data_IF_723421284304
#
_entry.id   IF_723421284304
#
_cell.length_a   1.000
_cell.length_b   1.000
_cell.length_c   1.000
_cell.angle_alpha   90.00
_cell.angle_beta   90.00
_cell.angle_gamma   90.00
#
_symmetry.space_group_name_H-M   'P 1'
#
loop_
_entity.id
_entity.type
_entity.pdbx_description
1 polymer ?
#
# COMPACT_ATOMS: atom_id res chain seq x y z
N UNK A 1 -2.54 -1.89 15.64
CA UNK A 1 -4.23 -1.84 16.64
C UNK A 1 -3.24 -2.37 18.07
N UNK A 2 -3.82 -1.87 19.46
CA UNK A 2 -3.75 -3.19 20.09
C UNK A 2 -4.00 -4.19 20.44
N UNK A 3 -3.02 -5.47 20.83
CA UNK A 3 -3.54 -6.65 20.96
C UNK A 3 -4.46 -6.88 21.81
N UNK A 4 -5.51 -6.78 21.47
CA UNK A 4 -7.39 -7.05 22.66
C UNK A 4 -6.71 -8.64 23.02
N UNK A 5 -7.49 -8.25 24.79
CA UNK A 5 -7.31 -9.34 25.06
C UNK A 5 -8.97 -10.38 25.19
N UNK A 6 -9.64 -9.92 24.14
CA UNK A 6 -10.71 -10.84 23.90
C UNK A 6 -11.12 -11.46 22.03
N UNK A 7 -11.86 -12.22 22.00
CA UNK A 7 -11.89 -12.96 20.83
C UNK A 7 -12.79 -12.25 19.35
N UNK A 8 -11.97 -11.66 18.99
CA UNK A 8 -12.54 -11.40 17.60
C UNK A 8 -13.06 -12.76 16.98
N UNK A 9 -14.28 -13.31 16.66
CA UNK A 9 -15.06 -14.62 15.84
C UNK A 9 -14.30 -14.91 14.28
N UNK A 10 -13.49 -13.94 13.90
CA UNK A 10 -13.07 -13.69 12.85
C UNK A 10 -11.74 -12.70 12.60
N UNK A 11 -10.80 -12.66 13.58
CA UNK A 11 -9.16 -12.10 13.24
C UNK A 11 -8.36 -12.85 13.83
N UNK A 12 -7.72 -13.96 13.56
CA UNK A 12 -6.59 -14.49 13.85
C UNK A 12 -5.38 -13.24 14.86
N UNK A 13 -4.23 -14.35 14.86
CA UNK A 13 -3.71 -13.07 15.57
C UNK A 13 -3.05 -12.73 14.86
N UNK A 14 -2.25 -11.53 15.15
CA UNK A 14 -1.19 -10.96 14.52
C UNK A 14 -0.01 -11.50 13.71
N UNK A 15 -0.03 -11.83 12.89
CA UNK A 15 0.83 -12.31 11.88
C UNK A 15 2.43 -11.45 12.02
N UNK A 16 2.58 -10.25 12.32
CA UNK A 16 3.52 -9.58 12.35
C UNK A 16 4.73 -9.95 14.19
N UNK A 17 3.68 -9.95 15.22
CA UNK A 17 3.85 -10.70 16.43
C UNK A 17 4.56 -12.00 16.16
N UNK A 18 3.62 -12.60 15.86
CA UNK A 18 4.12 -14.44 15.69
C UNK A 18 5.44 -14.22 14.76
N UNK A 19 5.68 -13.32 13.91
CA UNK A 19 6.93 -13.84 13.39
C UNK A 19 8.01 -13.10 14.10
N UNK A 20 7.51 -11.51 14.75
CA UNK A 20 8.64 -11.40 16.16
C UNK A 20 9.12 -11.97 17.05
N UNK A 21 8.09 -12.54 17.16
CA UNK A 21 8.41 -14.16 18.60
C UNK A 21 9.28 -15.10 17.78
N UNK A 22 9.32 -15.84 16.15
CA UNK A 22 10.05 -16.74 15.73
C UNK A 22 11.16 -16.67 15.77
N UNK A 23 11.66 -15.09 15.28
CA UNK A 23 12.39 -14.62 14.96
C UNK A 23 13.53 -14.43 16.46
N UNK A 24 12.60 -13.96 17.41
CA UNK A 24 13.54 -14.02 18.67
C UNK A 24 14.20 -15.16 19.37
N UNK A 25 13.20 -15.93 18.71
CA UNK A 25 13.52 -18.13 18.94
C UNK A 25 14.39 -18.72 18.40
N UNK A 26 15.34 -17.36 17.34
CA UNK A 26 15.75 -18.06 16.10
C UNK A 26 15.44 -19.25 15.12
N UNK A 27 14.12 -18.92 14.71
CA UNK A 27 13.18 -20.28 14.42
C UNK A 27 13.20 -19.58 12.85
N UNK A 28 13.24 -18.30 12.60
CA UNK A 28 13.39 -18.11 11.27
C UNK A 28 15.13 -17.34 11.14
N UNK A 29 15.12 -17.04 9.64
CA UNK A 29 16.75 -16.62 9.39
C UNK A 29 15.91 -14.70 9.40
N UNK A 30 16.59 -13.61 10.28
CA UNK A 30 16.71 -12.80 10.11
C UNK A 30 16.54 -12.06 8.82
N UNK A 31 15.27 -11.36 8.07
CA UNK A 31 15.48 -10.75 6.86
C UNK A 31 16.09 -9.56 6.99
N UNK A 32 16.59 -8.95 6.19
CA UNK A 32 17.74 -7.89 5.65
C UNK A 32 16.89 -6.42 5.73
N UNK A 33 15.45 -6.95 5.67
CA UNK A 33 14.37 -5.47 5.81
C UNK A 33 12.98 -6.04 5.76
N UNK A 34 11.88 -5.13 6.80
CA UNK A 34 11.18 -5.24 6.83
C UNK A 34 10.11 -4.24 6.49
N UNK A 35 9.52 -4.34 5.15
CA UNK A 35 8.31 -3.29 4.02
C UNK A 35 6.71 -3.77 4.58
N UNK A 36 6.55 -2.15 4.89
CA UNK A 36 5.25 -2.05 5.66
C UNK A 36 4.83 -1.09 4.14
N UNK A 37 3.17 -1.57 3.71
CA UNK A 37 2.98 -1.08 2.22
C UNK A 37 1.34 -0.29 2.80
N UNK A 38 1.15 0.53 3.29
CA UNK A 38 0.10 1.12 3.67
C UNK A 38 -0.37 0.43 5.29
N UNK A 39 -1.58 1.07 5.30
CA UNK A 39 -2.53 0.97 6.82
C UNK A 39 -1.89 0.00 8.15
N UNK A 40 -0.65 0.57 8.55
CA UNK A 40 -0.11 0.87 9.26
C UNK A 40 -1.01 1.29 10.66
N UNK A 41 -1.33 2.36 10.42
CA UNK A 41 -2.37 2.92 11.48
C UNK A 41 -3.63 2.81 10.42
N UNK A 42 -4.73 2.83 11.91
CA UNK A 42 -6.47 3.51 11.20
C UNK A 42 -6.83 4.75 12.35
N UNK A 43 -6.60 5.41 11.29
CA UNK A 43 -6.97 7.03 11.80
C UNK A 43 -8.40 6.77 12.09
N UNK A 44 -9.16 7.03 11.30
CA UNK A 44 -10.77 6.19 10.84
C UNK A 44 -11.64 5.69 11.80
N UNK A 45 -11.17 4.43 11.87
CA UNK A 45 -11.01 3.13 12.59
C UNK A 45 -10.49 3.23 13.76
N UNK A 46 -11.02 3.57 15.00
CA UNK A 46 -10.56 3.76 15.92
C UNK A 46 -10.99 2.42 16.95
N UNK A 47 -9.64 2.13 17.87
CA UNK A 47 -9.45 1.08 18.46
C UNK A 47 -10.39 1.20 20.26
N UNK A 48 -11.17 1.00 21.07
CA UNK A 48 -11.42 1.42 22.06
C UNK A 48 -10.89 2.12 23.06
N UNK A 49 -9.31 1.96 23.01
CA UNK A 49 -8.12 3.01 24.16
C UNK A 49 -7.87 3.69 23.22
N UNK A 50 -8.00 3.87 22.64
CA UNK A 50 -7.87 5.12 21.12
C UNK A 50 -9.40 6.06 21.39
N UNK A 51 -10.44 5.67 21.62
CA UNK A 51 -11.55 6.20 21.56
C UNK A 51 -11.39 7.13 22.82
N UNK A 52 -11.26 6.30 24.60
CA UNK A 52 -10.90 6.96 25.68
C UNK A 52 -10.03 7.98 25.78
N UNK A 53 -8.91 8.02 24.70
CA UNK A 53 -8.04 9.04 24.72
C UNK A 53 -8.44 10.46 24.15
N UNK A 54 -9.25 9.87 22.93
CA UNK A 54 -9.81 11.05 22.46
C UNK A 54 -11.21 11.53 23.14
N UNK A 55 -11.84 10.45 24.35
CA UNK A 55 -13.39 11.25 25.13
C UNK A 55 -12.59 11.97 26.06
N UNK A 56 -11.35 11.55 26.58
CA UNK A 56 -10.57 12.71 27.28
C UNK A 56 -10.10 14.09 27.07
N UNK A 57 -10.13 14.37 25.88
CA UNK A 57 -9.73 15.57 24.68
C UNK A 57 -10.51 16.23 24.24
N UNK A 58 -11.78 15.60 23.70
CA UNK A 58 -12.91 16.29 23.19
C UNK A 58 -14.14 15.16 23.30
N UNK A 59 -15.36 16.02 23.08
CA UNK A 59 -16.36 14.98 22.55
C UNK A 59 -16.62 14.16 21.92
N UNK A 60 -17.04 13.07 21.92
CA UNK A 60 -17.20 11.99 20.38
C UNK A 60 -18.39 12.22 19.86
N UNK A 61 -19.33 13.73 19.85
CA UNK A 61 -20.47 13.94 19.50
C UNK A 61 -19.79 15.13 18.15
N UNK A 62 -18.88 15.60 18.63
CA UNK A 62 -18.16 16.65 17.73
C UNK A 62 -17.23 16.10 16.47
N UNK A 63 -17.44 16.70 15.49
CA UNK A 63 -16.54 16.14 14.29
C UNK A 63 -15.05 16.37 14.87
N UNK A 64 -14.29 15.17 14.10
CA UNK A 64 -15.16 13.96 13.20
C UNK A 64 -15.35 12.57 14.56
N UNK A 65 -16.03 12.58 15.52
CA UNK A 65 -16.75 11.90 16.39
C UNK A 65 -15.52 11.31 16.68
N UNK A 66 -15.08 9.66 16.63
CA UNK A 66 -14.84 8.86 16.56
C UNK A 66 -13.22 8.75 16.49
N UNK A 67 -13.26 8.90 14.99
CA UNK A 67 -11.64 9.25 14.51
C UNK A 67 -11.17 10.61 14.57
N UNK A 68 -9.72 10.07 14.47
CA UNK A 68 -9.03 10.91 14.97
C UNK A 68 -8.67 12.49 14.29
N UNK A 69 -8.70 13.98 14.77
CA UNK A 69 -8.79 15.18 14.71
C UNK A 69 -7.26 15.51 14.74
N UNK A 70 -6.15 15.71 15.35
CA UNK A 70 -4.70 16.65 15.89
C UNK A 70 -4.21 15.96 15.58
N UNK A 71 -2.49 16.11 16.05
CA UNK A 71 -1.47 16.12 16.28
C UNK A 71 -1.24 14.75 17.68
N UNK A 72 -1.62 15.43 18.09
CA UNK A 72 -1.37 14.66 19.56
C UNK A 72 -2.54 13.10 19.39
N UNK A 73 -3.73 13.35 18.97
CA UNK A 73 -4.33 12.04 18.38
C UNK A 73 -3.82 11.17 17.72
N UNK A 74 -2.67 11.74 16.41
CA UNK A 74 -2.12 10.63 15.64
C UNK A 74 -0.80 10.59 16.45
N UNK A 75 -0.36 11.20 17.34
CA UNK A 75 0.87 10.96 18.04
C UNK A 75 1.00 9.26 18.94
N UNK A 76 -0.72 9.76 19.46
CA UNK A 76 -0.90 8.58 20.35
C UNK A 76 -1.49 7.32 19.79
N UNK A 77 -1.94 7.62 18.47
CA UNK A 77 -2.13 6.08 17.56
C UNK A 77 -0.80 5.65 17.45
N UNK A 78 -0.27 6.21 16.90
CA UNK A 78 1.39 5.59 16.87
C UNK A 78 1.93 4.97 17.69
N UNK A 79 1.74 5.44 19.17
CA UNK A 79 2.16 4.82 20.27
C UNK A 79 1.31 3.81 20.98
N UNK A 80 -0.25 4.02 20.37
CA UNK A 80 -0.20 2.35 20.39
C UNK A 80 -0.84 1.04 19.65
N UNK A 81 0.01 1.65 18.30
CA UNK A 81 0.23 0.78 17.45
C UNK A 81 1.51 0.10 17.49
N UNK A 82 3.03 1.01 17.70
CA UNK A 82 3.90 0.36 17.71
C UNK A 82 4.98 0.25 19.30
N UNK A 83 3.67 0.21 20.43
CA UNK A 83 3.98 -0.10 21.64
C UNK A 83 4.44 -1.60 22.07
N UNK A 84 3.95 -2.10 20.88
CA UNK A 84 3.73 -3.85 21.60
C UNK A 84 4.88 -4.38 21.34
N UNK A 85 5.16 -5.18 22.91
CA UNK A 85 7.07 -5.61 23.26
C UNK A 85 7.22 -6.31 21.87
N UNK A 86 6.54 -7.29 21.20
CA UNK A 86 7.40 -7.80 20.20
C UNK A 86 7.61 -7.21 19.18
N UNK A 87 6.40 -6.53 18.61
CA UNK A 87 6.80 -5.68 17.17
C UNK A 87 8.14 -4.33 17.72
N UNK A 88 7.95 -3.73 18.83
CA UNK A 88 9.05 -3.09 19.31
C UNK A 88 10.21 -3.74 18.94
N UNK A 89 10.75 -4.95 19.95
CA UNK A 89 11.45 -5.83 19.44
C UNK A 89 12.07 -5.99 18.13
N UNK A 90 11.02 -6.42 17.25
CA UNK A 90 11.62 -6.48 15.53
C UNK A 90 11.90 -5.04 15.13
N UNK A 91 11.40 -4.23 15.09
CA UNK A 91 11.46 -2.44 14.54
C UNK A 91 12.68 -1.95 15.33
N UNK A 92 13.62 -3.08 16.42
CA UNK A 92 14.61 -2.66 16.91
C UNK A 92 15.98 -3.47 16.41
N UNK A 93 15.35 -4.51 15.56
CA UNK A 93 16.60 -5.58 15.35
C UNK A 93 16.70 -5.81 13.80
N UNK A 94 15.72 -5.16 12.81
CA UNK A 94 15.64 -5.18 11.70
C UNK A 94 15.19 -3.67 11.31
N UNK A 95 15.69 -3.48 10.06
CA UNK A 95 15.40 -2.04 9.70
C UNK A 95 14.31 -2.40 8.76
N UNK A 96 13.36 -1.22 8.74
CA UNK A 96 12.22 -0.96 8.52
C UNK A 96 12.02 -0.12 6.90
N UNK A 97 11.25 -0.22 6.12
CA UNK A 97 10.93 1.06 5.33
C UNK A 97 9.03 1.12 5.15
N UNK A 98 8.77 2.20 4.91
CA UNK A 98 7.38 2.44 5.14
C UNK A 98 6.52 3.56 3.95
N UNK A 99 5.57 2.98 3.52
CA UNK A 99 4.85 4.10 2.43
C UNK A 99 3.66 3.55 3.20
N UNK A 100 2.54 4.92 3.18
CA UNK A 100 1.35 4.92 3.96
C UNK A 100 0.29 4.76 2.84
N UNK A 101 -0.84 4.52 3.26
CA UNK A 101 -2.71 4.45 2.35
C UNK A 101 -3.20 5.65 3.04
N UNK A 102 -4.64 5.39 2.73
CA UNK A 102 -5.61 5.92 2.85
C UNK A 102 -5.86 5.86 4.62
N UNK A 103 -5.81 4.48 4.96
CA UNK A 103 -6.74 4.54 6.49
C UNK A 103 -5.41 4.92 7.12
N UNK A 104 -4.60 5.30 7.05
CA UNK A 104 -3.34 6.17 7.74
C UNK A 104 -3.58 7.96 7.65
N UNK A 105 -4.68 8.06 6.88
CA UNK A 105 -4.95 9.55 7.47
C UNK A 105 -6.59 9.37 7.50
N UNK A 106 -7.43 8.43 6.47
CA UNK A 106 -8.75 8.47 6.36
C UNK A 106 -9.01 7.38 5.22
N UNK A 107 -9.89 6.54 5.01
CA UNK A 107 -10.86 5.93 3.99
C UNK A 107 -10.71 6.80 3.23
N UNK A 108 -10.57 6.20 2.01
CA UNK A 108 -11.35 7.01 0.41
C UNK A 108 -9.98 8.08 0.09
N UNK A 109 -8.81 8.52 1.44
CA UNK A 109 -8.17 9.77 0.91
C UNK A 109 -7.89 9.94 -0.60
N UNK A 110 -8.33 11.08 -0.71
CA UNK A 110 -7.81 11.80 -2.16
C UNK A 110 -8.24 10.66 -3.38
N UNK A 111 -9.24 9.74 -2.75
CA UNK A 111 -10.10 8.86 -3.64
C UNK A 111 -10.66 9.95 -5.18
N UNK A 112 -11.26 10.77 -5.02
CA UNK A 112 -11.53 11.98 -6.39
C UNK A 112 -11.78 13.26 -6.02
N UNK A 113 -11.78 14.23 -7.31
CA UNK A 113 -12.33 15.90 -6.69
C UNK A 113 -13.26 15.99 -6.13
N UNK A 114 -14.38 15.10 -6.17
CA UNK A 114 -15.71 15.57 -5.21
C UNK A 114 -15.39 15.28 -3.97
N UNK A 115 -14.54 13.48 -3.82
CA UNK A 115 -14.46 13.70 -2.65
C UNK A 115 -13.61 14.94 -1.37
N UNK A 116 -12.47 15.10 -2.53
CA UNK A 116 -11.69 16.05 -1.89
C UNK A 116 -12.63 17.13 -1.56
N UNK A 117 -13.39 18.06 -2.61
CA UNK A 117 -14.15 19.12 -2.02
C UNK A 117 -15.13 18.77 -1.22
N UNK A 118 -15.93 17.71 -0.87
CA UNK A 118 -16.83 17.62 0.25
C UNK A 118 -15.79 17.79 1.43
N UNK A 119 -14.60 17.06 1.74
CA UNK A 119 -13.86 17.05 3.18
C UNK A 119 -13.12 17.89 3.54
N UNK A 120 -13.18 18.81 2.22
CA UNK A 120 -12.68 20.32 2.60
C UNK A 120 -13.11 21.07 2.83
N UNK A 121 -14.65 21.19 2.62
CA UNK A 121 -16.10 21.63 2.73
C UNK A 121 -16.12 21.82 4.64
N UNK A 122 -16.05 20.66 5.28
CA UNK A 122 -15.95 19.76 6.82
C UNK A 122 -15.17 21.19 7.37
N UNK A 123 -15.28 21.59 8.80
CA UNK A 123 -14.53 22.49 9.35
C UNK A 123 -13.73 21.80 10.07
N UNK A 124 -13.64 20.62 10.16
CA UNK A 124 -12.11 19.60 10.54
C UNK A 124 -11.08 18.77 9.60
N UNK A 125 -11.39 18.71 8.42
CA UNK A 125 -10.27 18.21 7.69
C UNK A 125 -9.13 18.99 7.36
N UNK A 126 -9.25 20.14 7.36
CA UNK A 126 -8.02 20.64 7.55
C UNK A 126 -6.68 20.79 8.56
N UNK A 127 -7.44 20.18 9.74
CA UNK A 127 -6.42 20.35 10.62
C UNK A 127 -6.15 18.82 11.04
N UNK A 128 -6.92 18.04 10.32
CA UNK A 128 -6.13 16.23 10.37
C UNK A 128 -5.43 16.44 9.02
N UNK A 129 -6.03 16.50 7.86
CA UNK A 129 -4.93 15.84 6.93
C UNK A 129 -3.29 16.57 7.27
N UNK A 130 -3.38 18.18 7.99
CA UNK A 130 -2.32 18.56 8.44
C UNK A 130 -1.21 17.70 9.35
N UNK A 131 -1.89 17.23 10.57
CA UNK A 131 -1.89 16.50 11.29
C UNK A 131 -1.29 15.13 10.66
N UNK A 132 -1.86 14.68 9.84
CA UNK A 132 -1.60 13.07 9.25
C UNK A 132 -0.29 13.03 8.33
N UNK A 133 -0.14 14.11 7.39
CA UNK A 133 1.27 14.34 6.83
C UNK A 133 2.30 14.59 7.85
N UNK A 134 2.06 15.42 8.87
CA UNK A 134 3.29 16.09 10.01
C UNK A 134 3.18 14.60 10.74
N UNK A 135 2.67 13.92 11.14
CA UNK A 135 2.55 12.50 11.55
C UNK A 135 3.34 11.66 10.91
N UNK A 136 3.05 11.51 9.82
CA UNK A 136 3.63 10.68 8.91
C UNK A 136 5.24 10.37 8.41
N UNK A 137 5.44 12.04 8.36
CA UNK A 137 6.71 12.51 8.68
C UNK A 137 7.74 12.24 9.49
N UNK A 138 7.52 12.34 10.51
CA UNK A 138 7.97 12.07 12.11
C UNK A 138 8.05 10.99 12.35
N UNK A 139 7.28 9.78 12.31
CA UNK A 139 6.86 8.50 12.24
C UNK A 139 7.48 7.60 11.69
N UNK A 140 7.64 7.72 10.51
CA UNK A 140 7.50 6.78 9.29
C UNK A 140 8.63 7.12 8.47
N UNK A 141 8.29 8.23 8.08
CA UNK A 141 9.17 9.17 6.29
C UNK A 141 10.32 9.21 6.34
N UNK A 142 10.59 10.11 7.52
CA UNK A 142 11.96 10.57 8.00
C UNK A 142 13.41 9.30 7.79
N UNK A 143 12.82 8.13 8.14
CA UNK A 143 13.20 6.92 8.20
C UNK A 143 13.64 6.26 6.82
N UNK A 144 12.93 6.24 5.85
CA UNK A 144 12.97 6.28 4.30
C UNK A 144 14.04 6.93 3.84
N UNK A 145 14.03 8.27 4.09
CA UNK A 145 15.43 9.20 3.49
C UNK A 145 16.72 8.15 3.59
N UNK A 146 16.98 8.01 2.40
CA UNK A 146 18.47 7.70 2.57
C UNK A 146 19.23 8.97 3.19
N UNK A 147 21.03 9.00 3.14
CA UNK A 147 21.82 9.85 4.35
C UNK A 147 21.65 11.20 3.15
N UNK A 148 22.15 11.06 2.00
CA UNK A 148 21.55 12.34 1.19
C UNK A 148 20.36 12.94 0.82
N UNK A 149 19.08 12.21 0.98
CA UNK A 149 17.93 12.70 0.87
C UNK A 149 18.12 13.58 2.30
N UNK A 150 18.40 12.74 3.68
CA UNK A 150 17.99 13.25 4.61
C UNK A 150 19.26 14.52 5.06
N UNK A 151 20.03 14.49 4.32
CA UNK A 151 21.12 15.98 4.37
C UNK A 151 20.40 16.82 4.00
N UNK A 152 19.63 16.85 2.49
CA UNK A 152 18.99 17.73 1.64
C UNK A 152 17.69 18.32 2.65
N UNK A 153 16.81 17.53 3.33
CA UNK A 153 15.42 17.64 3.84
C UNK A 153 15.57 19.00 5.06
N UNK A 154 14.59 19.87 4.38
CA UNK A 154 14.84 20.91 5.51
C UNK A 154 14.63 21.09 6.87
N UNK A 155 13.45 19.86 7.17
CA UNK A 155 12.87 20.08 8.27
C UNK A 155 14.09 19.20 9.04
N UNK A 156 14.37 18.19 8.85
CA UNK A 156 15.62 17.71 9.67
C UNK A 156 16.55 18.25 9.32
N UNK A 157 17.56 19.35 8.73
CA UNK A 157 18.08 19.77 8.94
C UNK A 157 17.86 21.03 9.94
N UNK A 158 16.60 21.60 10.43
CA UNK A 158 16.28 22.44 11.72
C UNK A 158 16.50 21.28 12.94
N UNK A 159 16.40 20.04 12.64
CA UNK A 159 16.36 18.83 13.98
C UNK A 159 17.83 19.12 14.50
N UNK A 160 18.73 18.87 12.98
CA UNK A 160 19.92 17.79 13.39
C UNK A 160 21.12 19.40 13.80
N UNK A 161 20.83 20.31 13.08
CA UNK A 161 21.49 21.72 13.32
C UNK A 161 21.24 22.27 14.58
N UNK A 162 20.25 21.87 15.79
CA UNK A 162 20.11 22.61 16.83
C UNK A 162 20.82 21.83 17.79
N UNK A 163 21.67 23.05 18.55
CA UNK A 163 23.02 23.26 19.36
C UNK A 163 22.70 23.62 20.68
N UNK A 164 21.20 24.27 20.91
CA UNK A 164 20.76 25.37 21.90
C UNK A 164 20.36 23.96 23.06
N UNK A 165 20.49 24.49 24.32
CA UNK A 165 19.84 23.70 25.76
C UNK A 165 18.45 23.83 25.96
N UNK A 166 17.47 24.31 25.32
CA UNK A 166 15.86 24.60 24.91
C UNK A 166 15.63 23.26 24.17
N UNK A 167 14.33 22.93 24.12
CA UNK A 167 13.09 22.05 23.52
C UNK A 167 13.16 22.65 22.22
N UNK A 168 13.55 21.83 20.92
CA UNK A 168 12.95 22.54 19.77
C UNK A 168 12.13 22.62 18.99
N UNK A 169 11.57 23.46 19.43
CA UNK A 169 9.67 23.29 19.02
C UNK A 169 9.88 23.75 17.25
N UNK A 170 9.29 22.89 16.85
CA UNK A 170 8.99 23.01 15.05
C UNK A 170 7.85 22.61 14.63
N UNK A 171 6.57 22.63 15.73
CA UNK A 171 5.23 22.71 15.25
C UNK A 171 4.75 23.42 14.08
N UNK A 172 4.76 24.91 14.53
CA UNK A 172 4.79 25.67 13.07
C UNK A 172 5.43 24.78 11.99
N UNK A 173 6.74 24.54 11.82
CA UNK A 173 6.99 24.09 10.70
C UNK A 173 6.70 23.01 9.95
N UNK A 174 6.75 22.35 11.37
CA UNK A 174 5.59 20.66 10.48
C UNK A 174 4.43 20.80 10.03
N UNK A 175 3.61 21.96 10.33
CA UNK A 175 1.90 22.04 9.82
C UNK A 175 2.37 22.86 8.14
N UNK A 176 3.64 24.12 8.24
CA UNK A 176 3.65 24.79 7.28
C UNK A 176 3.97 23.93 6.01
N UNK A 177 4.97 22.82 6.55
CA UNK A 177 5.22 21.52 5.45
C UNK A 177 4.40 21.11 4.90
N UNK A 178 3.53 19.83 6.00
CA UNK A 178 1.84 19.33 5.52
C UNK A 178 1.30 19.99 4.69
N UNK A 179 0.53 21.17 5.02
CA UNK A 179 0.09 22.36 4.52
C UNK A 179 0.83 22.67 2.98
N UNK A 180 1.98 22.85 2.88
CA UNK A 180 2.15 22.85 1.33
C UNK A 180 2.20 21.75 0.33
N UNK A 181 2.35 20.70 1.12
CA UNK A 181 2.04 19.08 0.65
C UNK A 181 0.78 19.00 0.08
N UNK A 182 -0.01 19.39 1.34
CA UNK A 182 -1.49 18.62 0.75
C UNK A 182 -1.98 19.85 -0.20
N UNK A 183 -1.39 21.20 -0.40
CA UNK A 183 -2.24 22.09 -1.46
C UNK A 183 -1.08 21.53 -3.12
N UNK A 184 -0.04 21.64 -2.91
CA UNK A 184 0.95 20.46 -3.82
C UNK A 184 1.76 19.65 -3.60
N UNK A 185 1.33 18.72 -4.21
CA UNK A 185 1.82 17.33 -4.05
C UNK A 185 3.42 17.02 -4.56
N UNK A 186 3.28 17.78 -5.70
CA UNK A 186 4.69 18.25 -5.84
C UNK A 186 5.92 18.90 -5.51
N UNK A 187 5.30 19.59 -4.02
CA UNK A 187 6.48 20.04 -3.22
C UNK A 187 7.48 19.20 -2.17
N UNK A 188 7.07 17.92 -2.61
CA UNK A 188 7.48 16.83 -1.56
C UNK A 188 7.36 15.70 -2.41
N UNK A 189 8.17 14.65 -2.20
CA UNK A 189 8.14 13.62 -2.56
C UNK A 189 8.30 12.22 -1.51
N UNK A 190 7.08 11.91 -1.45
CA UNK A 190 6.87 10.52 -0.36
C UNK A 190 7.64 9.18 -0.83
N UNK A 191 7.63 8.76 -2.11
CA UNK A 191 8.25 7.70 -3.13
C UNK A 191 9.93 7.75 -2.49
N UNK A 192 10.50 6.76 -2.50
CA UNK A 192 11.71 6.37 -2.41
C UNK A 192 12.70 5.15 -3.07
N UNK A 193 13.47 4.83 -3.56
CA UNK A 193 14.25 4.00 -4.19
C UNK A 193 15.58 3.36 -3.21
N UNK A 194 15.86 2.01 -3.51
CA UNK A 194 16.70 1.59 -2.66
C UNK A 194 17.42 0.31 -3.51
N UNK A 195 18.81 0.47 -3.35
CA UNK A 195 19.36 -0.79 -4.17
C UNK A 195 20.31 -1.45 -3.20
N UNK A 196 19.68 -2.85 -3.65
CA UNK A 196 20.50 -4.26 -2.63
C UNK A 196 21.32 -5.00 -3.28
N UNK A 197 22.85 -4.57 -3.33
CA UNK A 197 23.73 -5.78 -4.39
C UNK A 197 22.63 -5.29 -6.07
N UNK A 198 22.00 -6.57 -6.23
CA UNK A 198 21.66 -6.32 -7.79
C UNK A 198 20.27 -6.16 -7.71
N UNK A 199 19.87 -6.17 -6.85
CA UNK A 199 17.98 -5.79 -6.20
C UNK A 199 17.39 -4.47 -6.11
N UNK A 200 16.88 -4.04 -6.70
CA UNK A 200 16.47 -2.45 -6.67
C UNK A 200 15.28 -2.57 -5.91
N UNK A 201 14.51 -1.82 -5.38
CA UNK A 201 13.76 -1.60 -4.78
C UNK A 201 13.00 0.16 -4.52
N UNK A 202 11.54 -0.18 -5.44
CA UNK A 202 11.27 1.27 -5.94
C UNK A 202 10.14 1.38 -5.29
N UNK A 203 9.46 2.02 -4.23
CA UNK A 203 8.42 2.54 -3.95
C UNK A 203 7.96 3.37 -3.62
N UNK A 204 6.03 3.11 -4.66
CA UNK A 204 5.80 4.19 -4.47
C UNK A 204 4.48 5.24 -4.18
N UNK A 205 4.62 6.13 -3.76
CA UNK A 205 3.23 6.71 -3.21
C UNK A 205 2.05 6.97 -4.08
N UNK A 206 0.81 5.91 -3.63
CA UNK A 206 -0.38 6.14 -4.65
C UNK A 206 -1.22 6.44 -3.92
N UNK A 207 -1.31 7.40 -3.03
CA UNK A 207 -2.04 8.70 -2.38
C UNK A 207 -1.54 9.92 -2.41
N UNK A 208 -0.53 10.59 -1.53
CA UNK A 208 0.04 11.69 -2.02
C UNK A 208 -0.27 12.44 -3.12
N UNK A 209 0.65 11.55 -3.69
CA UNK A 209 1.21 11.75 -5.49
C UNK A 209 -0.22 11.97 -6.24
N UNK A 210 -1.15 11.71 -5.63
CA UNK A 210 -2.41 11.53 -6.81
C UNK A 210 -2.78 12.93 -7.42
N UNK A 211 -3.28 13.12 -8.66
CA UNK A 211 -3.52 14.53 -9.29
C UNK A 211 -4.83 13.82 -9.66
N UNK A 212 -6.11 14.70 -9.05
CA UNK A 212 -7.42 14.69 -9.10
C UNK A 212 -8.08 15.70 -10.28
N UNK A 213 -7.23 15.68 -11.02
CA UNK A 213 -8.21 17.10 -11.87
C UNK A 213 -8.37 16.24 -13.43
N UNK A 214 -9.88 16.78 -13.64
CA UNK A 214 -9.68 15.89 -14.57
C UNK A 214 -9.26 15.61 -16.11
N UNK A 215 -8.10 16.38 -16.12
CA UNK A 215 -7.69 16.96 -17.68
C UNK A 215 -6.36 16.58 -17.70
N UNK A 216 -6.06 15.97 -16.26
CA UNK A 216 -4.52 15.79 -15.99
C UNK A 216 -4.66 14.39 -15.43
N UNK A 217 -5.69 13.55 -14.89
CA UNK A 217 -6.16 12.71 -13.60
C UNK A 217 -5.12 11.58 -13.45
N UNK A 218 -4.74 11.27 -12.48
CA UNK A 218 -3.42 9.81 -12.50
C UNK A 218 -3.56 9.89 -11.32
N UNK A 219 -2.91 7.94 -10.69
CA UNK A 219 -2.27 8.14 -9.25
C UNK A 219 -1.63 8.74 -8.78
N UNK A 220 -0.18 8.80 -9.86
CA UNK A 220 0.69 9.37 -9.54
C UNK A 220 0.80 10.61 -10.30
N UNK A 221 1.28 11.86 -10.22
CA UNK A 221 1.82 12.93 -10.72
C UNK A 221 2.47 13.15 -11.61
N UNK A 222 2.41 14.07 -12.80
CA UNK A 222 3.45 13.56 -13.67
C UNK A 222 4.87 13.87 -12.91
N UNK A 223 5.83 14.87 -12.25
CA UNK A 223 6.73 14.89 -11.93
C UNK A 223 7.43 13.54 -11.04
N UNK A 224 6.12 12.55 -10.56
CA UNK A 224 6.72 11.35 -9.82
C UNK A 224 6.66 10.31 -10.66
N UNK A 225 5.80 10.65 -11.87
CA UNK A 225 5.99 9.82 -12.98
C UNK A 225 7.24 9.72 -13.48
N UNK A 226 7.83 10.86 -13.49
CA UNK A 226 9.09 10.85 -14.05
C UNK A 226 10.24 10.46 -13.93
N UNK A 227 10.08 10.67 -12.11
CA UNK A 227 10.90 9.99 -11.68
C UNK A 227 11.27 8.52 -10.92
N UNK A 228 9.85 8.19 -11.39
CA UNK A 228 9.82 6.43 -11.34
C UNK A 228 10.34 6.27 -13.00
N UNK A 229 9.57 6.79 -14.29
CA UNK A 229 10.19 6.56 -15.60
C UNK A 229 12.17 6.35 -15.31
N UNK A 230 12.66 7.07 -14.29
CA UNK A 230 14.59 7.60 -14.20
C UNK A 230 14.75 6.10 -13.49
N UNK A 231 13.89 5.38 -12.33
CA UNK A 231 14.00 4.43 -11.63
C UNK A 231 14.10 3.30 -12.35
N UNK A 232 13.11 3.07 -13.45
CA UNK A 232 12.80 1.72 -13.96
C UNK A 232 13.98 1.63 -15.14
N UNK A 233 15.40 1.23 -14.93
CA UNK A 233 16.64 0.97 -15.37
C UNK A 233 17.13 -0.27 -15.24
N UNK A 234 17.36 -1.22 -16.51
CA UNK A 234 18.00 -2.38 -16.31
C UNK A 234 19.39 -2.28 -15.53
N UNK A 235 20.11 -3.57 -16.40
CA UNK A 235 21.07 -3.65 -15.67
C UNK A 235 21.40 -4.43 -14.21
N UNK A 236 20.19 -4.74 -13.46
CA UNK A 236 20.17 -5.71 -11.97
C UNK A 236 19.18 -6.54 -12.31
N UNK A 237 19.94 -7.47 -11.74
CA UNK A 237 18.60 -8.76 -11.48
C UNK A 237 17.64 -8.69 -10.90
N UNK A 238 16.98 -7.82 -10.39
CA UNK A 238 15.59 -8.20 -9.65
C UNK A 238 14.68 -6.72 -9.87
N UNK A 239 13.89 -6.46 -10.40
CA UNK A 239 13.06 -5.02 -9.78
C UNK A 239 11.60 -5.02 -8.73
N UNK A 240 11.82 -4.69 -7.56
CA UNK A 240 10.61 -4.83 -6.86
C UNK A 240 10.28 -3.17 -6.88
N UNK A 241 8.93 -3.40 -6.91
CA UNK A 241 7.85 -2.36 -7.53
C UNK A 241 7.06 -2.17 -6.34
N UNK A 242 6.99 -1.67 -4.88
CA UNK A 242 6.18 -1.81 -3.85
C UNK A 242 5.51 -0.30 -4.12
N UNK A 243 3.88 -0.80 -3.51
CA UNK A 243 2.91 0.39 -3.63
C UNK A 243 2.00 -0.33 -3.17
N UNK A 244 1.00 0.96 -1.95
CA UNK A 244 0.34 0.13 -1.26
C UNK A 244 -1.29 -0.15 -1.71
N UNK A 245 -1.50 0.00 -3.19
CA UNK A 245 -2.35 -0.14 -4.05
C UNK A 245 -1.71 -1.67 -4.97
N UNK A 246 -2.34 -3.00 -4.70
CA UNK A 246 -2.30 -3.40 -6.21
C UNK A 246 -2.41 -3.30 -7.52
N UNK A 247 -1.25 -3.61 -8.18
CA UNK A 247 -1.48 -2.86 -9.44
C UNK A 247 -1.63 -3.68 -10.50
N UNK A 248 -1.74 -5.41 -10.37
CA UNK A 248 -2.31 -6.52 -11.28
C UNK A 248 -3.39 -7.00 -10.42
N UNK A 249 -4.79 -6.13 -10.38
CA UNK A 249 -5.59 -6.92 -10.13
C UNK A 249 -6.49 -7.57 -10.36
N UNK A 250 -6.83 -9.13 -10.17
CA UNK A 250 -7.98 -10.00 -10.85
C UNK A 250 -8.60 -9.81 -12.14
N UNK A 251 -8.40 -9.85 -12.89
CA UNK A 251 -8.93 -9.11 -14.65
C UNK A 251 -10.00 -8.71 -14.38
N UNK A 252 -10.98 -9.79 -13.28
CA UNK A 252 -12.73 -9.68 -13.39
C UNK A 252 -13.13 -8.18 -12.32
N UNK A 253 -11.98 -7.51 -11.42
CA UNK A 253 -11.83 -6.84 -10.79
C UNK A 253 -11.57 -5.49 -11.64
N UNK A 254 -10.30 -5.31 -12.42
CA UNK A 254 -9.55 -4.00 -13.29
C UNK A 254 -10.74 -3.92 -13.97
N UNK A 255 -11.10 -4.67 -14.76
CA UNK A 255 -12.49 -4.44 -15.87
C UNK A 255 -13.39 -3.64 -15.55
N UNK A 256 -14.25 -3.96 -14.56
CA UNK A 256 -15.13 -3.43 -13.69
C UNK A 256 -14.47 -1.73 -12.57
N UNK A 257 -13.67 -1.52 -12.45
CA UNK A 257 -12.99 -0.58 -12.13
C UNK A 257 -12.55 0.32 -12.86
N UNK A 258 -12.05 -0.18 -13.85
CA UNK A 258 -12.08 0.41 -15.73
C UNK A 258 -12.82 1.03 -16.09
N UNK A 259 -14.19 0.16 -16.05
CA UNK A 259 -15.69 0.66 -16.89
C UNK A 259 -16.26 1.70 -15.65
N UNK A 260 -16.08 1.70 -14.05
CA UNK A 260 -16.14 2.73 -12.94
C UNK A 260 -15.65 3.93 -13.53
N UNK A 261 -14.50 4.14 -13.78
CA UNK A 261 -13.74 5.40 -14.36
C UNK A 261 -13.97 6.00 -15.09
N UNK A 262 -14.71 5.57 -16.38
CA UNK A 262 -14.74 5.95 -17.46
C UNK A 262 -16.40 6.31 -17.61
N UNK A 263 -17.14 5.75 -16.87
CA UNK A 263 -18.82 6.22 -16.58
C UNK A 263 -19.00 7.82 -15.42
N UNK A 264 -17.75 7.70 -14.57
CA UNK A 264 -17.46 8.68 -13.43
C UNK A 264 -17.14 10.24 -14.14
N UNK A 265 -16.31 9.28 -14.73
CA UNK A 265 -15.58 11.22 -15.79
C UNK A 265 -16.32 11.03 -16.94
N UNK A 266 -17.76 10.91 -16.94
CA UNK A 266 -18.74 11.06 -17.70
C UNK A 266 -18.78 10.96 -19.37
N UNK A 267 -18.53 9.42 -19.70
CA UNK A 267 -18.50 8.94 -20.99
C UNK A 267 -19.82 8.71 -21.33
N UNK A 268 -20.72 8.33 -20.57
CA UNK A 268 -22.22 8.59 -20.64
C UNK A 268 -22.94 9.70 -20.10
N UNK A 269 -22.70 10.63 -20.28
CA UNK A 269 -22.73 12.27 -19.67
C UNK A 269 -23.65 12.36 -17.86
N UNK A 270 -23.81 13.16 -17.76
CA UNK A 270 -23.65 13.73 -16.36
C UNK A 270 -24.73 12.73 -15.07
N UNK A 271 -25.84 12.26 -15.43
CA UNK A 271 -26.81 11.25 -14.77
C UNK A 271 -25.93 9.82 -14.53
N UNK A 272 -25.12 9.69 -15.45
CA UNK A 272 -24.57 8.07 -15.06
C UNK A 272 -23.13 8.36 -14.67
N UNK A 273 -22.38 9.71 -14.66
CA UNK A 273 -21.52 9.86 -13.71
C UNK A 273 -21.58 9.93 -11.98
N UNK A 274 -22.57 10.53 -11.82
CA UNK A 274 -23.00 10.06 -10.48
C UNK A 274 -23.78 8.98 -10.06
N UNK A 275 -23.98 8.53 -10.99
CA UNK A 275 -23.51 7.03 -10.17
C UNK A 275 -23.09 5.60 -10.53
N UNK A 276 -21.80 6.18 -11.24
CA UNK A 276 -20.35 6.03 -11.23
C UNK A 276 -19.92 6.22 -9.73
N UNK A 277 -19.52 7.31 -9.12
CA UNK A 277 -19.17 8.30 -8.32
C UNK A 277 -19.82 7.76 -6.97
N UNK A 278 -21.01 6.85 -6.85
CA UNK A 278 -21.98 6.41 -5.96
C UNK A 278 -21.01 5.04 -5.80
N UNK A 279 -21.06 4.16 -6.75
CA UNK A 279 -20.60 3.30 -6.87
C UNK A 279 -18.92 2.54 -6.60
N UNK A 280 -18.18 4.09 -7.39
CA UNK A 280 -16.81 3.98 -6.71
C UNK A 280 -16.72 3.77 -4.91
N UNK A 281 -17.21 4.81 -4.72
CA UNK A 281 -17.16 4.83 -3.07
C UNK A 281 -18.01 3.83 -2.11
N UNK A 282 -18.73 3.26 -3.04
CA UNK A 282 -19.53 1.80 -2.54
C UNK A 282 -18.76 0.38 -2.47
N UNK A 283 -17.77 0.76 -3.26
CA UNK A 283 -16.72 -0.70 -3.70
C UNK A 283 -15.22 -0.56 -4.01
N UNK A 284 -15.10 0.59 -3.41
CA UNK A 284 -13.59 1.01 -2.83
C UNK A 284 -12.83 0.60 -4.15
N UNK A 285 -13.58 1.49 -5.57
CA UNK A 285 -13.17 1.16 -6.29
C UNK A 285 -11.35 2.47 -7.26
N UNK A 286 -10.56 2.59 -6.22
CA UNK A 286 -9.38 3.06 -6.25
C UNK A 286 -7.73 3.05 -6.82
N UNK A 287 -8.04 1.48 -6.90
CA UNK A 287 -6.69 1.05 -7.64
C UNK A 287 -6.39 1.28 -9.02
N UNK A 288 -5.32 0.91 -9.21
CA UNK A 288 -4.68 1.27 -10.73
C UNK A 288 -5.27 1.41 -11.84
N UNK A 289 -5.85 0.32 -11.73
CA UNK A 289 -7.21 0.16 -13.23
C UNK A 289 -8.27 1.93 -13.37
N UNK A 290 -8.72 2.06 -11.78
CA UNK A 290 -9.51 3.36 -12.05
C UNK A 290 -8.41 4.46 -12.58
N UNK A 291 -7.66 4.71 -13.03
CA UNK A 291 -6.24 5.58 -12.77
C UNK A 291 -5.48 5.68 -14.48
N UNK A 292 -6.34 4.75 -15.80
CA UNK A 292 -5.87 4.66 -16.46
C UNK A 292 -4.62 5.47 -17.36
N UNK A 293 -4.06 6.72 -16.86
CA UNK A 293 -2.97 7.24 -17.43
C UNK A 293 -1.86 6.83 -16.80
N UNK A 294 -2.00 7.03 -15.44
CA UNK A 294 -1.00 6.20 -14.61
C UNK A 294 -0.89 4.69 -14.94
N UNK A 295 -1.40 4.02 -14.86
CA UNK A 295 -1.75 2.58 -15.55
C UNK A 295 -0.99 2.10 -16.72
N UNK A 296 -1.49 2.86 -17.65
CA UNK A 296 -0.77 2.44 -19.10
C UNK A 296 0.41 3.20 -19.63
N UNK A 297 1.33 4.29 -18.75
CA UNK A 297 2.44 4.44 -18.56
C UNK A 297 3.22 4.18 -17.86
N UNK A 298 2.74 3.39 -17.02
CA UNK A 298 3.77 2.13 -15.72
C UNK A 298 3.94 1.10 -16.70
N UNK A 299 2.86 0.57 -17.13
CA UNK A 299 2.29 -0.67 -17.71
C UNK A 299 3.62 -0.73 -19.22
N UNK A 300 4.08 0.33 -19.94
CA UNK A 300 4.78 0.53 -20.80
C UNK A 300 5.80 0.46 -20.29
N UNK A 301 6.51 1.28 -19.18
CA UNK A 301 7.49 1.17 -18.82
C UNK A 301 8.22 0.14 -18.04
N UNK A 302 7.47 -0.78 -17.53
CA UNK A 302 7.69 -2.08 -16.78
C UNK A 302 7.62 -3.11 -18.17
N UNK A 303 7.23 -2.92 -19.56
CA UNK A 303 7.22 -3.80 -20.58
C UNK A 303 8.87 -3.76 -21.81
N UNK A 304 9.03 -2.09 -21.54
CA UNK A 304 10.27 -1.93 -21.95
C UNK A 304 11.12 -2.39 -20.89
N UNK A 305 11.41 -2.30 -19.76
CA UNK A 305 12.07 -2.90 -18.98
C UNK A 305 12.30 -4.46 -18.89
N UNK A 306 11.25 -4.90 -19.09
CA UNK A 306 11.44 -6.42 -18.98
C UNK A 306 11.79 -6.66 -20.51
N UNK A 307 11.45 -6.36 -21.45
CA UNK A 307 11.69 -6.66 -23.29
C UNK A 307 13.26 -6.26 -22.81
N UNK A 308 14.25 -5.56 -22.21
CA UNK A 308 15.94 -5.09 -22.35
C UNK A 308 15.63 -3.51 -23.19
N UNK A 309 14.46 -2.54 -23.43
CA UNK A 309 14.87 -1.44 -24.06
C UNK A 309 15.53 -0.55 -23.07
N UNK A 310 15.59 -0.97 -21.55
CA UNK A 310 15.37 0.01 -20.99
C UNK A 310 17.11 -0.32 -20.12
N UNK A 311 17.86 -1.44 -20.91
CA UNK A 311 19.17 -1.54 -20.73
C UNK A 311 19.18 -3.12 -20.85
N UNK A 312 20.17 -3.75 -20.17
CA UNK A 312 20.05 -5.67 -19.91
C UNK A 312 18.51 -5.86 -19.17
N UNK A 313 17.80 -6.72 -19.39
CA UNK A 313 16.95 -7.17 -19.22
C UNK A 313 16.60 -7.62 -17.47
N UNK A 314 15.97 -7.00 -16.51
CA UNK A 314 16.38 -7.92 -15.29
C UNK A 314 15.71 -9.51 -15.53
N UNK A 315 15.95 -10.38 -14.40
CA UNK A 315 15.18 -11.54 -14.55
C UNK A 315 13.64 -11.40 -14.15
N UNK A 316 13.32 -10.46 -13.10
CA UNK A 316 12.15 -10.01 -12.64
C UNK A 316 11.96 -8.75 -12.83
N UNK A 317 10.56 -8.85 -12.76
CA UNK A 317 9.77 -7.43 -12.47
C UNK A 317 8.68 -7.60 -11.35
N UNK A 318 8.76 -7.76 -10.21
CA UNK A 318 7.80 -7.97 -9.18
C UNK A 318 6.84 -6.74 -7.86
N UNK A 319 5.34 -6.63 -9.00
CA UNK A 319 4.59 -5.63 -7.39
C UNK A 319 4.91 -6.44 -6.26
N UNK A 320 4.81 -5.31 -5.48
CA UNK A 320 4.47 -5.67 -3.86
C UNK A 320 3.71 -4.68 -3.40
N UNK A 321 2.55 -5.34 -3.03
CA UNK A 321 1.01 -4.68 -2.65
C UNK A 321 0.57 -5.06 -1.35
N UNK A 322 -0.64 -4.47 -1.00
CA UNK A 322 -1.80 -4.67 0.09
C UNK A 322 -2.46 -4.55 -0.36
N UNK A 323 -3.67 -3.42 0.87
CA UNK A 323 -5.17 -3.16 0.83
C UNK A 323 -6.12 -3.87 0.88
N UNK A 324 -6.25 -5.17 -0.27
CA UNK A 324 -7.42 -5.68 -0.79
C UNK A 324 -8.44 -6.96 0.42
N UNK A 325 -7.85 -6.45 1.29
CA UNK A 325 -8.14 -8.08 2.53
C UNK A 325 -8.18 -9.11 1.71
N UNK A 326 -7.33 -9.76 1.25
CA UNK A 326 -6.60 -10.96 0.64
C UNK A 326 -4.94 -11.36 -0.13
N UNK A 327 -4.69 -12.25 -0.09
CA UNK A 327 -3.23 -12.13 -0.64
C UNK A 327 -3.59 -13.19 -1.99
N UNK A 328 -2.63 -12.99 -2.64
CA UNK A 328 -2.87 -13.91 -3.95
C UNK A 328 -1.29 -13.34 -4.76
N UNK A 329 -0.92 -14.38 -6.16
CA UNK A 329 0.31 -14.72 -6.58
C UNK A 329 -0.25 -14.23 -7.84
N UNK A 330 0.11 -13.15 -8.63
CA UNK A 330 -0.58 -12.80 -10.16
C UNK A 330 0.65 -12.69 -11.45
N UNK A 331 0.75 -13.13 -12.27
CA UNK A 331 1.79 -13.13 -13.48
C UNK A 331 1.12 -12.99 -14.42
N UNK A 332 1.84 -11.29 -15.32
CA UNK A 332 1.65 -11.30 -16.83
C UNK A 332 1.94 -12.31 -17.82
N UNK A 333 0.76 -12.41 -19.14
CA UNK A 333 1.48 -13.73 -19.47
C UNK A 333 1.81 -12.52 -20.81
N UNK A 334 3.36 -13.17 -21.25
CA UNK A 334 4.32 -12.44 -22.33
C UNK A 334 4.97 -13.85 -23.16
N UNK A 335 5.49 -13.45 -23.90
CA UNK A 335 6.17 -14.27 -25.04
C UNK A 335 7.45 -14.05 -25.27
N UNK A 336 7.71 -12.76 -24.97
CA UNK A 336 9.39 -12.62 -24.81
C UNK A 336 9.91 -12.03 -22.85
N UNK A 337 11.30 -11.56 -23.18
CA UNK A 337 11.70 -10.98 -21.65
C UNK A 337 11.59 -11.47 -20.54
N UNK A 338 11.99 -10.58 -19.26
CA UNK A 338 11.58 -10.62 -18.05
C UNK A 338 10.06 -11.29 -17.37
N UNK A 339 10.04 -11.79 -16.80
CA UNK A 339 8.90 -12.20 -16.09
C UNK A 339 8.34 -10.83 -15.34
N UNK A 340 6.93 -10.56 -15.77
CA UNK A 340 6.41 -9.87 -14.30
C UNK A 340 5.16 -9.96 -13.62
N UNK A 341 5.19 -9.89 -12.20
CA UNK A 341 4.72 -10.73 -10.74
C UNK A 341 4.20 -9.76 -10.27
N UNK A 342 3.10 -9.83 -9.53
CA UNK A 342 2.47 -9.44 -8.42
C UNK A 342 2.20 -10.43 -7.25
N UNK A 343 3.32 -9.67 -6.34
CA UNK A 343 2.29 -10.39 -5.00
C UNK A 343 1.90 -9.61 -4.09
N UNK A 344 0.77 -9.88 -3.50
CA UNK A 344 0.02 -8.94 -2.57
C UNK A 344 -0.11 -10.13 -1.62
N UNK A 345 0.38 -9.01 -0.29
CA UNK A 345 -0.12 -9.89 1.13
C UNK A 345 -0.77 -8.81 1.91
N UNK A 346 -2.04 -8.87 2.16
CA UNK A 346 -3.04 -7.91 3.07
C UNK A 346 -3.25 -8.87 4.32
N UNK A 347 -3.21 -8.27 5.47
CA UNK A 347 -3.20 -8.39 6.82
C UNK A 347 -4.65 -8.82 6.77
N UNK A 348 -5.69 -9.27 7.64
CA UNK A 348 -7.21 -9.02 7.45
C UNK A 348 -7.06 -8.42 8.76
N UNK A 349 -7.43 -7.24 9.13
CA UNK A 349 -8.18 -6.36 9.94
C UNK A 349 -9.74 -6.44 9.89
N UNK A 350 -10.05 -5.97 8.62
CA UNK A 350 -11.87 -6.70 8.28
C UNK A 350 -12.09 -7.72 7.74
N UNK A 351 -12.31 -8.84 8.00
CA UNK A 351 -12.71 -10.05 7.11
C UNK A 351 -13.40 -9.82 5.94
N UNK A 352 -13.32 -9.71 4.21
CA UNK A 352 -13.81 -10.00 3.69
C UNK A 352 -15.50 -10.52 4.42
N UNK A 353 -17.06 -9.92 3.89
CA UNK A 353 -17.94 -10.15 4.24
C UNK A 353 -18.22 -11.80 2.86
N UNK A 354 -18.55 -13.18 3.41
CA UNK A 354 -18.84 -14.22 2.59
C UNK A 354 -19.33 -14.34 1.19
N UNK A 355 -20.08 -13.51 0.80
CA UNK A 355 -20.23 -13.11 -0.78
C UNK A 355 -19.44 -12.64 -1.47
N UNK A 356 -18.68 -11.45 -0.62
CA UNK A 356 -17.50 -10.49 -1.39
C UNK A 356 -16.18 -11.82 -1.86
N UNK A 357 -15.52 -12.10 -0.72
CA UNK A 357 -14.91 -13.53 -0.50
C UNK A 357 -15.19 -14.96 -1.86
N UNK A 358 -16.62 -15.28 -2.33
CA UNK A 358 -16.93 -16.05 -3.33
C UNK A 358 -16.55 -15.06 -4.63
N UNK A 359 -16.98 -14.07 -4.71
CA UNK A 359 -17.09 -12.83 -5.84
C UNK A 359 -15.22 -12.75 -5.82
N UNK A 360 -14.40 -12.24 -5.41
CA UNK A 360 -13.02 -12.38 -5.10
C UNK A 360 -12.83 -13.61 -5.98
N UNK A 361 -12.71 -14.92 -5.26
CA UNK A 361 -12.43 -16.46 -5.95
C UNK A 361 -13.37 -16.44 -7.37
N UNK A 362 -14.11 -15.86 -8.01
CA UNK A 362 -14.64 -16.20 -9.06
C UNK A 362 -13.60 -14.97 -10.33
N UNK A 363 -13.22 -14.04 -9.76
CA UNK A 363 -13.03 -13.02 -10.72
C UNK A 363 -11.42 -13.37 -10.74
N UNK A 364 -10.70 -14.08 -9.69
CA UNK A 364 -9.44 -14.35 -9.59
C UNK A 364 -9.05 -15.44 -10.59
N UNK A 365 -10.26 -16.47 -11.04
CA UNK A 365 -9.98 -17.39 -12.33
C UNK A 365 -10.19 -17.18 -13.46
N UNK A 366 -11.11 -16.17 -13.91
CA UNK A 366 -11.26 -15.39 -14.82
C UNK A 366 -12.93 -15.96 -15.50
N UNK A 367 -13.62 -16.15 -14.64
CA UNK A 367 -14.99 -17.12 -15.13
C UNK A 367 -15.75 -15.66 -15.33
N UNK A 368 -15.49 -14.72 -14.77
CA UNK A 368 -16.12 -13.18 -15.00
C UNK A 368 -16.01 -12.46 -16.25
N UNK A 369 -14.63 -12.61 -17.05
CA UNK A 369 -13.66 -11.67 -17.60
C UNK A 369 -14.58 -11.36 -18.77
N UNK A 370 -15.51 -11.84 -19.80
CA UNK A 370 -16.38 -11.72 -21.21
C UNK A 370 -17.20 -10.29 -21.01
N UNK A 371 -17.93 -10.52 -19.36
CA UNK A 371 -18.98 -9.50 -19.60
C UNK A 371 -18.07 -8.02 -18.68
N UNK A 372 -17.28 -8.29 -18.14
CA UNK A 372 -16.28 -6.81 -17.40
C UNK A 372 -15.86 -6.36 -18.87
N UNK A 373 -15.22 -7.26 -20.01
CA UNK A 373 -14.55 -6.58 -21.17
C UNK A 373 -15.42 -5.88 -22.12
N UNK A 374 -16.58 -6.29 -22.40
CA UNK A 374 -17.58 -5.70 -22.95
C UNK A 374 -18.02 -4.61 -22.77
N UNK A 375 -18.14 -4.94 -21.49
CA UNK A 375 -18.64 -3.30 -21.11
C UNK A 375 -17.78 -2.49 -20.22
N UNK A 376 -16.45 -2.45 -20.04
CA UNK A 376 -15.45 -1.39 -20.53
C UNK A 376 -15.49 -0.86 -21.72
N UNK A 377 -15.15 -1.97 -23.08
CA UNK A 377 -15.30 -1.73 -24.21
C UNK A 377 -16.41 -0.58 -25.07
N UNK A 378 -17.33 -0.89 -24.11
CA UNK A 378 -18.57 0.24 -24.25
C UNK A 378 -18.29 1.18 -23.77
N UNK A 379 -17.74 1.88 -22.95
CA UNK A 379 -17.51 3.34 -22.56
C UNK A 379 -15.72 3.69 -22.89
N UNK A 380 -15.34 3.36 -23.89
CA UNK A 380 -13.67 3.35 -24.81
C UNK A 380 -12.55 3.66 -23.85
N UNK A 381 -12.81 2.33 -22.80
CA UNK A 381 -11.34 2.31 -21.47
C UNK A 381 -10.13 1.44 -22.94
N UNK A 382 -9.39 2.08 -22.47
CA UNK A 382 -8.22 1.14 -23.65
C UNK A 382 -7.71 0.15 -23.17
N UNK A 383 -7.62 -1.03 -23.90
CA UNK A 383 -7.68 -2.16 -23.27
C UNK A 383 -6.07 -2.23 -22.85
N UNK A 384 -5.82 -2.95 -21.69
CA UNK A 384 -4.65 -2.96 -20.87
C UNK A 384 -3.31 -3.82 -22.21
N UNK A 385 -2.21 -2.96 -21.82
CA UNK A 385 -1.84 -3.38 -22.92
C UNK A 385 -0.74 -5.25 -22.98
N UNK A 386 -1.29 -6.09 -21.67
CA UNK A 386 -1.00 -7.06 -21.63
C UNK A 386 -2.07 -7.81 -20.59
N UNK A 387 -1.93 -9.05 -20.71
CA UNK A 387 -3.44 -9.93 -19.66
C UNK A 387 -2.22 -10.73 -18.80
N UNK A 388 -3.01 -10.44 -17.46
CA UNK A 388 -2.18 -11.70 -16.80
C UNK A 388 -3.36 -12.39 -16.06
N UNK A 389 -2.93 -13.45 -15.07
CA UNK A 389 -3.67 -14.24 -14.43
C UNK A 389 -3.34 -14.14 -13.03
N UNK A 390 -4.32 -15.01 -11.67
CA UNK A 390 -3.94 -15.20 -10.32
C UNK A 390 -3.21 -16.87 -10.94
N UNK A 391 -2.04 -16.79 -10.36
CA UNK A 391 -1.28 -18.05 -10.69
C UNK A 391 -1.95 -19.16 -9.09
N UNK A 392 -1.41 -18.02 -8.01
CA UNK A 392 -1.96 -18.91 -6.91
C UNK A 392 -2.68 -17.78 -5.48
N UNK A 393 -3.41 -18.61 -4.51
CA UNK A 393 -4.16 -17.71 -3.70
C UNK A 393 -5.91 -18.19 -4.61
N UNK A 394 -6.53 -17.27 -3.94
CA UNK A 394 -6.45 -16.34 -2.91
C UNK A 394 -6.72 -16.70 -1.58
N UNK A 395 -6.05 -16.53 -0.90
CA UNK A 395 -5.59 -16.55 0.69
C UNK A 395 -6.28 -15.65 1.50
N UNK A 396 -7.28 -15.93 2.29
CA UNK A 396 -7.60 -14.59 3.26
C UNK A 396 -7.36 -15.08 4.63
N UNK A 397 -6.08 -15.77 5.15
CA UNK A 397 -5.63 -14.96 6.82
C UNK A 397 -4.64 -13.89 6.83
N UNK A 398 -4.80 -13.28 7.60
CA UNK A 398 -4.22 -12.69 8.31
C UNK A 398 -2.63 -12.63 7.73
N UNK A 399 -1.94 -12.04 6.85
CA UNK A 399 -0.73 -13.12 6.11
C UNK A 399 0.02 -11.96 5.99
N UNK A 400 1.73 -12.24 6.71
CA UNK A 400 2.69 -11.77 6.50
C UNK A 400 3.63 -12.45 5.52
N UNK A 401 4.26 -11.69 4.78
CA UNK A 401 4.58 -12.70 3.56
C UNK A 401 6.67 -12.07 3.61
N UNK A 402 6.94 -13.48 3.55
CA UNK A 402 8.62 -12.98 2.90
C UNK A 402 8.71 -13.62 1.68
N UNK A 403 10.59 -12.10 0.97
CA UNK A 403 10.34 -12.56 0.12
C UNK A 403 11.98 -12.78 0.16
N UNK A 404 12.75 -13.71 -0.41
CA UNK A 404 14.06 -14.12 -0.60
C UNK A 404 14.56 -14.18 -1.93
N UNK A 405 15.56 -13.63 -1.96
CA UNK A 405 16.08 -13.80 -3.32
C UNK A 405 17.30 -14.63 -3.25
N UNK A 406 16.86 -16.11 -4.24
CA UNK A 406 17.82 -17.03 -4.36
C UNK A 406 18.40 -17.27 -5.69
N UNK A 407 19.57 -18.72 -5.73
CA UNK A 407 20.23 -18.32 -7.03
C UNK A 407 19.10 -18.70 -8.40
N UNK A 408 18.09 -19.51 -7.99
CA UNK A 408 16.97 -20.15 -8.60
C UNK A 408 15.71 -19.40 -8.90
N UNK A 409 15.80 -18.00 -8.06
CA UNK A 409 14.70 -17.04 -8.66
C UNK A 409 14.46 -16.24 -7.21
N UNK A 410 13.02 -16.04 -7.27
CA UNK A 410 12.42 -15.53 -5.80
C UNK A 410 11.75 -16.49 -5.08
N UNK A 411 12.04 -16.74 -3.82
CA UNK A 411 11.47 -17.80 -2.85
C UNK A 411 10.08 -16.76 -1.90
N UNK A 412 8.72 -16.87 -2.49
CA UNK A 412 8.26 -15.96 -1.41
C UNK A 412 7.63 -17.05 -1.06
N UNK A 413 7.22 -16.64 0.54
CA UNK A 413 6.28 -16.99 1.51
C UNK A 413 5.07 -16.37 2.13
N UNK A 414 3.75 -17.44 2.70
CA UNK A 414 2.74 -16.26 3.20
C UNK A 414 2.99 -16.90 4.82
N UNK A 415 2.95 -16.34 5.86
CA UNK A 415 2.89 -17.32 7.42
C UNK A 415 1.64 -16.18 7.46
N UNK A 416 1.01 -16.92 8.75
CA UNK A 416 0.02 -16.48 9.59
C UNK A 416 0.35 -16.74 11.22
N UNK A 417 -0.46 -16.09 11.99
CA UNK A 417 -0.27 -16.60 13.31
C UNK A 417 -1.15 -16.99 14.05
N UNK A 418 -0.94 -18.27 14.58
CA UNK A 418 -1.86 -19.54 14.91
C UNK A 418 -2.10 -19.03 16.76
N UNK A 419 -2.66 -19.09 17.88
CA UNK A 419 -2.95 -19.47 19.09
C UNK A 419 -3.14 -21.00 18.85
N UNK A 420 -1.90 -21.51 19.99
CA UNK A 420 -1.64 -23.11 20.58
C UNK A 420 -2.55 -22.57 21.96
N UNK A 421 -3.45 -23.46 22.76
CA UNK A 421 -3.81 -23.29 23.72
C UNK A 421 -4.42 -22.61 24.63
N UNK A 422 -4.80 -21.36 23.95
CA UNK A 422 -5.51 -20.32 24.56
C UNK A 422 -4.44 -19.35 24.55
N UNK A 423 -2.70 -19.50 24.05
CA UNK A 423 -1.93 -18.40 24.87
C UNK A 423 -2.13 -17.60 23.55
N UNK A 424 -2.92 -16.59 23.82
CA UNK A 424 -2.44 -14.95 22.58
C UNK A 424 -1.79 -14.83 22.58
N UNK A 425 -0.90 -14.40 23.97
CA UNK A 425 0.31 -13.46 23.77
C UNK A 425 1.49 -13.77 23.19
N UNK A 426 1.35 -15.57 23.19
CA UNK A 426 2.36 -16.34 22.35
C UNK A 426 2.12 -16.86 21.23
N UNK A 427 1.73 -16.65 19.94
CA UNK A 427 1.44 -17.05 18.89
C UNK A 427 2.56 -17.88 17.76
N UNK A 428 2.49 -19.25 17.39
CA UNK A 428 3.14 -19.63 16.81
C UNK A 428 2.84 -18.87 15.03
N UNK A 429 4.32 -18.76 14.47
CA UNK A 429 4.15 -18.75 12.86
C UNK A 429 3.96 -20.11 12.19
N UNK A 430 2.78 -19.73 11.40
CA UNK A 430 2.47 -20.88 10.18
C UNK A 430 2.43 -20.52 8.94
N UNK A 431 3.09 -21.62 8.09
CA UNK A 431 3.25 -21.28 6.44
C UNK A 431 1.70 -21.91 6.06
N UNK A 432 1.02 -20.65 5.39
CA UNK A 432 0.22 -21.18 4.46
C UNK A 432 0.27 -21.01 2.83
N UNK A 433 1.35 -20.86 2.66
CA UNK A 433 1.84 -21.02 1.16
C UNK A 433 3.42 -20.89 0.92
N UNK A 434 4.01 -21.66 0.00
CA UNK A 434 5.57 -21.30 -0.64
C UNK A 434 5.75 -21.57 -1.62
N UNK A 435 6.09 -20.39 -2.33
CA UNK A 435 6.19 -20.42 -4.07
C UNK A 435 7.81 -20.11 -4.50
N UNK A 436 8.09 -20.69 -5.31
CA UNK A 436 9.01 -20.11 -5.78
C UNK A 436 8.66 -19.43 -7.22
N UNK A 437 9.56 -18.76 -7.46
CA UNK A 437 8.99 -17.94 -8.81
C UNK A 437 10.81 -17.72 -9.70
N UNK A 438 10.90 -18.85 -10.75
CA UNK A 438 12.12 -18.90 -11.23
C UNK A 438 12.48 -17.76 -12.19
N UNK A 439 13.64 -17.74 -12.00
CA UNK A 439 14.71 -16.41 -12.59
C UNK A 439 14.58 -17.15 -13.99
N UNK A 440 14.19 -17.84 -15.06
CA UNK A 440 13.67 -18.80 -16.10
C UNK A 440 12.18 -18.43 -16.40
N UNK A 441 11.97 -18.00 -17.23
CA UNK A 441 10.72 -17.94 -17.67
C UNK A 441 10.03 -19.07 -18.27
N UNK A 442 10.88 -20.26 -19.21
CA UNK A 442 10.83 -21.35 -19.31
C UNK A 442 10.34 -22.32 -18.15
N UNK A 443 10.63 -22.54 -16.84
CA UNK A 443 10.37 -22.86 -16.23
C UNK A 443 8.71 -22.41 -15.56
N UNK A 444 7.72 -23.39 -14.59
CA UNK A 444 6.81 -22.80 -13.80
C UNK A 444 6.98 -22.34 -13.02
N UNK A 445 6.56 -21.51 -12.45
CA UNK A 445 5.84 -20.97 -10.43
C UNK A 445 5.82 -22.24 -10.36
N UNK A 446 6.41 -22.53 -8.87
CA UNK A 446 5.88 -23.89 -8.43
C UNK A 446 5.18 -23.64 -7.25
N UNK A 447 4.29 -24.13 -6.63
CA UNK A 447 3.52 -23.77 -5.39
C UNK A 447 3.97 -25.45 -4.52
N UNK A 448 4.34 -24.93 -3.28
CA UNK A 448 4.38 -26.59 -2.31
C UNK A 448 3.52 -26.23 -1.24
#
# INVERSE_FOLDING_TARGET
>A
MPHERAPRPFGGVDALRAFALSLAADEQPRPDLVLFLGDQVYADSTSKEMQEFIRARRSLREPPGKELKDYEEYAHLYRLAWSDDANRWLLSTVPSAMIFDDHDVRDDWNASLDWKRKMEATSWWHGRIVAGLGSYWVYQHLGNLSPEERAADPLWQRVASHDGDAELDLTQAVDEFAERVDADPTTYRFSYSRDFDDIRLVVVDSRAARDLRPDARGLVDPPELEWFDERMRGGIRHVLVATSLPYLLPMGLHHVEAWDEAISQGAWGRPAAWIGERLRQAVDLEHWAAWQNSFQAVARMITELADGERGPAPESVTFLSGDVHYSYLAEVERDGGSRIVQAVCSPVRNPLPRVLRWFTVVTSYGVATPVGALVARSAKVPDPPFRWRTVEGPWFDNNLALLRDEPDGLAMTWHRGVVEDGRERDPRLEEVASILVPAARDKAITAS
#
